data_IF_881531413253
#
_entry.id   IF_881531413253
#
_cell.length_a   1.000
_cell.length_b   1.000
_cell.length_c   1.000
_cell.angle_alpha   90.00
_cell.angle_beta   90.00
_cell.angle_gamma   90.00
#
_symmetry.space_group_name_H-M   'P 1'
#
loop_
_entity.id
_entity.type
_entity.pdbx_description
1 polymer ?
#
# COMPACT_ATOMS: atom_id res chain seq x y z
N UNK A 1 -1.29 -3.15 1.47
CA UNK A 1 -0.71 -2.17 0.75
C UNK A 1 1.25 -2.38 0.19
N UNK A 2 1.90 -2.46 1.05
CA UNK A 2 3.38 -2.55 0.53
C UNK A 2 3.77 -3.45 0.00
N UNK A 3 3.73 -4.58 0.48
CA UNK A 3 3.54 -5.89 -0.12
C UNK A 3 2.91 -6.26 -1.71
N UNK A 4 1.82 -5.21 -2.22
CA UNK A 4 1.45 -5.64 -3.19
C UNK A 4 1.84 -4.29 -3.91
N UNK A 5 2.54 -3.14 -3.58
CA UNK A 5 3.70 -2.20 -3.99
C UNK A 5 4.48 -2.46 -4.58
N UNK A 6 5.30 -3.36 -3.51
CA UNK A 6 6.34 -3.71 -3.77
C UNK A 6 6.32 -4.94 -4.95
N UNK A 7 5.94 -6.34 -4.80
CA UNK A 7 5.23 -7.11 -5.32
C UNK A 7 5.10 -6.69 -7.13
N UNK A 8 4.20 -5.85 -7.27
CA UNK A 8 3.97 -5.21 -9.12
C UNK A 8 5.34 -4.47 -9.27
N UNK A 9 5.86 -3.76 -8.43
CA UNK A 9 6.99 -3.38 -8.81
C UNK A 9 8.12 -4.49 -9.30
N UNK A 10 8.42 -5.13 -8.49
CA UNK A 10 9.39 -6.40 -9.01
C UNK A 10 8.60 -6.85 -10.24
N UNK A 11 7.09 -7.76 -10.24
CA UNK A 11 6.47 -7.65 -11.56
C UNK A 11 7.22 -7.07 -13.18
N UNK A 12 6.81 -5.69 -12.90
CA UNK A 12 7.33 -4.88 -13.85
C UNK A 12 9.07 -4.84 -14.03
N UNK A 13 9.75 -4.47 -12.94
CA UNK A 13 11.03 -4.44 -13.29
C UNK A 13 11.38 -6.10 -13.88
N UNK A 14 10.67 -6.94 -13.29
CA UNK A 14 11.24 -8.40 -14.31
C UNK A 14 10.94 -8.45 -15.51
N UNK A 15 9.63 -7.88 -16.25
CA UNK A 15 9.67 -8.22 -17.28
C UNK A 15 8.19 -8.83 -17.59
N UNK A 16 7.55 -9.03 -16.37
CA UNK A 16 5.95 -9.71 -16.42
C UNK A 16 5.21 -8.74 -16.98
N UNK A 17 3.92 -9.53 -17.23
CA UNK A 17 2.55 -8.91 -17.86
C UNK A 17 2.39 -8.52 -16.21
N UNK A 18 1.63 -7.18 -15.64
CA UNK A 18 1.09 -6.83 -14.50
C UNK A 18 -0.10 -7.14 -14.26
N UNK A 19 -0.82 -7.75 -15.23
CA UNK A 19 -2.35 -8.27 -15.20
C UNK A 19 -2.34 -9.53 -14.96
N UNK A 20 -1.42 -10.47 -15.79
CA UNK A 20 -1.13 -11.61 -15.17
C UNK A 20 -0.73 -11.88 -14.29
N UNK A 21 0.58 -11.15 -14.12
CA UNK A 21 0.65 -11.46 -11.99
C UNK A 21 -0.58 -10.83 -11.24
N UNK A 22 -1.06 -9.85 -11.21
CA UNK A 22 -2.22 -9.32 -10.24
C UNK A 22 -3.21 -11.03 -10.33
N UNK A 23 -3.19 -11.58 -11.66
CA UNK A 23 -4.61 -12.16 -11.72
C UNK A 23 -4.20 -13.68 -10.99
N UNK A 24 -2.81 -14.33 -11.16
CA UNK A 24 -2.05 -15.46 -10.50
C UNK A 24 -1.82 -15.12 -8.93
N UNK A 25 -1.89 -13.83 -8.30
CA UNK A 25 -1.66 -13.99 -7.34
C UNK A 25 -2.60 -13.67 -6.25
N UNK A 26 -3.61 -12.70 -6.76
CA UNK A 26 -5.16 -12.83 -6.43
C UNK A 26 -5.91 -13.60 -6.57
N UNK A 27 -5.87 -14.86 -7.44
CA UNK A 27 -6.51 -15.87 -6.99
C UNK A 27 -6.52 -16.73 -5.98
N UNK A 28 -4.93 -16.74 -5.86
CA UNK A 28 -4.50 -17.70 -5.02
C UNK A 28 -4.31 -17.26 -3.67
N UNK A 29 -3.55 -17.87 -2.74
CA UNK A 29 -3.50 -17.43 -1.11
C UNK A 29 -3.00 -16.09 -0.80
N UNK A 30 -2.56 -15.53 -1.40
CA UNK A 30 -1.62 -14.45 -1.24
C UNK A 30 -2.80 -13.00 -2.19
N UNK A 31 -3.90 -13.17 -2.44
CA UNK A 31 -4.86 -12.60 -2.76
C UNK A 31 -5.02 -11.96 -2.06
N UNK A 32 -5.46 -10.85 -2.07
CA UNK A 32 -6.42 -9.46 -0.96
C UNK A 32 -7.62 -8.57 -1.67
N UNK A 33 -7.90 -8.11 -1.32
CA UNK A 33 -8.95 -6.71 -1.53
C UNK A 33 -7.98 -5.84 -2.28
N UNK A 34 -6.47 -5.42 -1.50
CA UNK A 34 -5.48 -4.57 -2.11
C UNK A 34 -4.71 -5.01 -3.90
N UNK A 35 -5.01 -6.35 -3.87
CA UNK A 35 -4.25 -6.62 -4.75
C UNK A 35 -5.15 -6.62 -6.33
N UNK A 36 -6.41 -7.02 -5.90
CA UNK A 36 -7.51 -7.22 -7.09
C UNK A 36 -8.21 -6.32 -7.35
N UNK A 37 -8.22 -4.75 -6.41
CA UNK A 37 -9.03 -3.93 -6.41
C UNK A 37 -7.77 -2.20 -7.04
N UNK A 38 -6.61 -2.46 -6.49
CA UNK A 38 -5.51 -1.23 -6.61
C UNK A 38 -4.90 -2.01 -7.22
N UNK A 39 -4.45 -3.08 -7.49
CA UNK A 39 -3.45 -3.44 -8.54
C UNK A 39 -3.48 -3.24 -9.72
N UNK A 40 -5.09 -3.54 -10.68
CA UNK A 40 -5.16 -2.68 -11.58
C UNK A 40 -5.17 -1.38 -12.29
N UNK A 41 -5.48 -0.40 -10.63
CA UNK A 41 -5.40 0.59 -10.69
C UNK A 41 -3.94 1.41 -11.18
N UNK A 42 -3.06 0.62 -10.38
CA UNK A 42 -1.44 0.80 -10.11
C UNK A 42 -0.89 0.63 -11.35
N UNK A 43 -1.54 -0.50 -12.24
CA UNK A 43 -0.97 -1.08 -13.51
C UNK A 43 -1.38 -0.12 -14.57
N UNK A 44 -2.13 0.72 -14.24
CA UNK A 44 -3.17 1.45 -15.62
C UNK A 44 -2.57 2.98 -15.32
N UNK A 45 -1.80 3.18 -14.13
CA UNK A 45 -1.33 4.40 -13.74
C UNK A 45 -2.24 5.14 -13.04
N UNK A 46 -3.85 5.02 -12.67
CA UNK A 46 -4.74 5.54 -12.43
C UNK A 46 -4.75 5.83 -10.93
N UNK A 47 -4.29 7.03 -10.58
CA UNK A 47 -4.36 7.71 -8.97
C UNK A 47 -5.64 8.12 -8.55
N UNK A 48 -6.47 8.27 -9.11
CA UNK A 48 -7.66 9.07 -9.21
C UNK A 48 -8.24 8.66 -7.30
N UNK A 49 -8.53 9.66 -6.97
CA UNK A 49 -8.60 9.36 -5.09
C UNK A 49 -10.00 8.92 -5.10
N UNK A 50 -9.89 7.32 -4.56
CA UNK A 50 -10.81 6.97 -3.92
C UNK A 50 -10.54 6.71 -2.36
N UNK A 51 -9.83 7.12 -1.63
CA UNK A 51 -9.40 7.35 -0.23
C UNK A 51 -8.32 8.37 -0.38
N UNK A 52 -8.09 9.84 0.38
CA UNK A 52 -6.61 10.56 0.48
C UNK A 52 -6.04 10.16 1.27
N UNK A 53 -4.54 10.28 1.28
CA UNK A 53 -3.41 10.02 1.97
C UNK A 53 -3.35 10.84 3.00
N UNK A 54 -3.76 11.78 3.64
CA UNK A 54 -4.01 12.87 4.74
C UNK A 54 -4.71 11.98 5.48
N UNK A 55 -5.85 11.13 5.07
CA UNK A 55 -6.51 10.04 5.68
C UNK A 55 -6.32 9.23 6.63
N UNK A 56 -5.58 8.64 5.45
CA UNK A 56 -4.66 7.12 6.04
C UNK A 56 -3.31 7.73 7.05
N UNK A 57 -3.01 8.87 7.06
CA UNK A 57 -2.14 9.43 7.94
C UNK A 57 -2.60 9.61 8.90
N UNK A 58 -3.48 10.23 8.97
CA UNK A 58 -4.23 10.52 10.27
C UNK A 58 -4.64 9.07 11.53
N UNK A 59 -5.46 8.35 10.47
CA UNK A 59 -5.90 6.93 10.77
C UNK A 59 -4.12 5.94 11.69
N UNK A 60 -3.18 6.42 10.64
CA UNK A 60 -2.38 5.58 11.17
C UNK A 60 -1.35 6.75 12.66
N UNK A 61 -1.64 7.52 12.50
CA UNK A 61 -1.19 8.27 13.56
C UNK A 61 -2.07 8.22 15.06
N UNK A 62 -3.82 7.95 14.78
CA UNK A 62 -4.00 7.44 16.05
C UNK A 62 -3.34 5.83 16.47
N UNK A 63 -3.53 4.93 15.61
CA UNK A 63 -3.34 3.65 15.77
C UNK A 63 -1.74 3.77 17.05
N UNK A 64 -0.73 4.54 16.10
CA UNK A 64 0.60 4.72 16.81
C UNK A 64 0.37 5.10 18.42
N UNK A 65 -0.14 5.82 18.60
CA UNK A 65 -0.23 7.06 19.61
C UNK A 65 -1.59 5.49 20.51
N UNK A 66 -2.48 4.99 19.83
CA UNK A 66 -2.83 3.93 20.61
C UNK A 66 -1.72 2.97 21.69
N UNK A 67 -1.11 2.51 20.04
CA UNK A 67 -0.29 0.81 20.40
C UNK A 67 0.72 1.42 21.28
N UNK A 68 1.29 2.43 21.92
CA UNK A 68 2.16 3.12 22.47
C UNK A 68 1.61 2.91 24.06
N UNK A 69 0.11 3.64 24.15
CA UNK A 69 -0.44 3.76 25.38
C UNK A 69 -0.92 1.78 25.96
N UNK A 70 -0.98 1.16 24.71
CA UNK A 70 -0.97 -0.30 25.52
C UNK A 70 0.07 -0.77 25.78
N UNK A 71 1.75 -0.21 25.38
CA UNK A 71 3.03 -0.99 25.26
C UNK A 71 3.31 -1.90 24.08
N UNK A 72 2.56 -1.60 23.17
CA UNK A 72 2.25 -2.65 21.82
C UNK A 72 3.54 -2.50 21.15
N UNK A 73 4.33 -2.69 20.01
CA UNK A 73 5.00 -2.68 19.70
C UNK A 73 4.86 -3.04 18.28
N UNK A 74 4.50 -2.23 17.43
CA UNK A 74 4.18 -2.15 16.14
C UNK A 74 4.76 -1.69 14.79
N UNK A 75 5.98 -2.48 14.43
CA UNK A 75 7.04 -1.82 13.56
C UNK A 75 6.47 -1.84 11.99
N UNK A 76 5.55 -2.80 11.66
CA UNK A 76 4.74 -2.79 10.48
C UNK A 76 4.19 -1.73 10.15
N UNK A 77 3.16 -1.13 11.14
CA UNK A 77 2.61 0.20 11.47
C UNK A 77 3.05 1.52 10.99
N UNK A 78 4.68 1.65 11.84
CA UNK A 78 5.88 2.86 12.07
C UNK A 78 6.32 2.26 10.12
N UNK A 79 6.14 1.65 10.02
CA UNK A 79 7.12 1.63 8.48
C UNK A 79 5.80 2.03 7.72
N UNK A 80 4.44 1.31 7.76
CA UNK A 80 3.77 1.96 6.59
C UNK A 80 3.16 3.63 6.81
N UNK A 81 3.22 4.03 8.04
CA UNK A 81 2.95 5.46 8.56
C UNK A 81 4.32 6.58 7.95
N UNK A 82 5.79 5.86 7.53
CA UNK A 82 6.73 6.87 7.32
C UNK A 82 6.57 6.62 6.31
N UNK A 83 6.26 5.54 4.86
CA UNK A 83 6.04 5.38 3.88
C UNK A 83 4.81 6.09 3.25
N UNK A 84 3.71 6.28 3.44
CA UNK A 84 2.68 7.33 3.20
C UNK A 84 3.21 8.99 3.82
N UNK A 85 4.10 9.11 4.98
CA UNK A 85 4.25 10.81 4.90
C UNK A 85 5.58 11.02 3.86
N UNK A 86 6.16 9.88 2.96
CA UNK A 86 7.13 10.27 1.75
C UNK A 86 6.42 10.28 0.64
N UNK A 87 4.81 9.88 0.37
CA UNK A 87 4.36 10.12 -0.50
C UNK A 87 3.59 11.38 -0.38
N UNK A 88 2.77 12.10 0.85
CA UNK A 88 2.42 13.12 1.28
C UNK A 88 3.38 14.53 1.15
N UNK A 89 4.70 14.00 1.74
CA UNK A 89 5.58 15.48 0.78
C UNK A 89 6.13 15.45 -0.65
N UNK A 90 5.88 14.19 -1.17
CA UNK A 90 6.36 13.72 -2.80
C UNK A 90 5.23 15.11 -3.98
N UNK A 91 3.81 14.93 -3.39
CA UNK A 91 2.61 15.15 -4.15
C UNK A 91 2.39 16.73 -3.35
N UNK A 92 3.35 17.69 -2.79
CA UNK A 92 2.96 18.66 -2.13
C UNK A 92 4.39 19.43 -2.63
N UNK A 93 5.39 18.78 -3.20
CA UNK A 93 5.92 19.61 -4.04
C UNK A 93 5.61 19.96 -5.77
#
# INVERSE_FOLDING_TARGET
>A
MIGVVEGLLYAYKSGLDLNEAIAAVGAGAAGSWSINNMGPRIAKRDFNPGFMVEHFLKDMGIALKESQAMGLSLPGLALANQLYLAVQVHFRL
#
